data_IF_797758307932
#
_entry.id   IF_797758307932
#
_cell.length_a   1.000
_cell.length_b   1.000
_cell.length_c   1.000
_cell.angle_alpha   90.00
_cell.angle_beta   90.00
_cell.angle_gamma   90.00
#
_symmetry.space_group_name_H-M   'P 1'
#
loop_
_entity.id
_entity.type
_entity.pdbx_description
1 polymer ?
#
# COMPACT_ATOMS: atom_id res chain seq x y z
N UNK A 1 38.14 48.10 19.50
CA UNK A 1 37.20 46.51 19.93
C UNK A 1 37.04 45.92 18.72
N UNK A 2 36.95 44.53 18.06
CA UNK A 2 36.62 44.01 17.45
C UNK A 2 35.13 42.69 18.07
N UNK A 3 33.98 43.67 16.57
CA UNK A 3 32.76 42.83 17.62
C UNK A 3 32.78 41.23 17.08
N UNK A 4 32.07 40.89 18.68
CA UNK A 4 32.01 39.28 18.85
C UNK A 4 31.32 39.23 17.55
N UNK A 5 31.32 38.07 17.05
CA UNK A 5 31.49 36.99 15.62
C UNK A 5 30.07 36.14 16.57
N UNK A 6 28.34 36.48 16.29
CA UNK A 6 27.54 35.64 16.71
C UNK A 6 28.07 33.96 15.72
N UNK A 7 27.51 33.13 16.57
CA UNK A 7 27.94 31.63 15.98
C UNK A 7 26.61 31.26 15.13
N UNK A 8 26.88 31.66 13.98
CA UNK A 8 26.07 31.03 12.93
C UNK A 8 25.82 29.76 13.43
N UNK A 9 24.80 29.12 13.93
CA UNK A 9 23.88 28.04 13.83
C UNK A 9 24.33 27.08 12.03
N UNK A 10 25.21 25.76 12.25
CA UNK A 10 25.20 25.38 10.86
C UNK A 10 23.52 25.55 10.52
N UNK A 11 23.49 25.96 9.31
CA UNK A 11 22.27 25.78 8.31
C UNK A 11 22.95 24.29 7.80
N UNK A 12 21.46 23.45 7.86
CA UNK A 12 21.76 21.95 7.27
C UNK A 12 22.14 21.85 6.31
N UNK A 13 23.47 21.24 5.37
CA UNK A 13 23.80 20.93 4.28
C UNK A 13 22.22 21.03 3.32
N UNK A 14 22.37 21.81 1.97
CA UNK A 14 21.79 21.39 1.19
C UNK A 14 20.92 20.15 0.71
N UNK A 15 21.85 19.52 0.71
CA UNK A 15 21.34 17.83 0.94
C UNK A 15 21.07 17.22 2.19
N UNK A 16 21.52 17.36 3.04
CA UNK A 16 20.53 16.71 4.55
C UNK A 16 19.13 17.54 4.24
N UNK A 17 19.13 18.76 3.77
CA UNK A 17 17.44 19.41 3.96
C UNK A 17 16.86 18.34 2.80
N UNK A 18 17.40 18.16 2.01
CA UNK A 18 16.30 17.80 0.67
C UNK A 18 16.02 16.17 1.55
N UNK A 19 16.93 15.13 1.93
CA UNK A 19 16.51 14.05 2.85
C UNK A 19 15.50 14.13 3.56
N UNK A 20 15.57 15.18 4.32
CA UNK A 20 14.73 15.47 5.93
C UNK A 20 13.39 15.67 5.22
N UNK A 21 13.08 16.99 4.33
CA UNK A 21 11.80 17.09 3.57
C UNK A 21 11.33 16.02 3.04
N UNK A 22 11.76 15.51 2.12
CA UNK A 22 11.30 14.06 1.64
C UNK A 22 10.95 13.07 2.54
N UNK A 23 11.62 13.00 3.39
CA UNK A 23 11.25 12.11 4.38
C UNK A 23 9.97 12.35 5.10
N UNK A 24 9.76 13.82 5.79
CA UNK A 24 8.82 14.45 6.32
C UNK A 24 7.24 14.04 5.57
N UNK A 25 7.52 14.42 4.17
CA UNK A 25 6.27 14.32 3.19
C UNK A 25 5.85 12.79 3.02
N UNK A 26 6.84 11.49 2.97
CA UNK A 26 6.56 9.92 3.35
C UNK A 26 5.93 9.78 4.43
N UNK A 27 6.42 10.53 5.56
CA UNK A 27 5.87 10.57 6.60
C UNK A 27 4.42 11.11 6.86
N UNK A 28 3.93 12.02 6.17
CA UNK A 28 2.84 12.49 6.16
C UNK A 28 1.80 11.58 5.54
N UNK A 29 2.12 11.27 4.14
CA UNK A 29 1.15 10.24 3.43
C UNK A 29 1.16 8.96 4.30
N UNK A 30 2.15 8.60 4.80
CA UNK A 30 2.10 6.88 5.26
C UNK A 30 0.87 7.10 6.68
N UNK A 31 1.10 8.17 7.56
CA UNK A 31 0.42 8.59 8.80
C UNK A 31 -0.95 8.59 8.31
N UNK A 32 -1.44 9.43 6.95
CA UNK A 32 -2.56 9.49 6.39
C UNK A 32 -3.23 7.85 5.98
N UNK A 33 -2.11 7.12 5.73
CA UNK A 33 -2.74 6.09 5.06
C UNK A 33 -2.80 5.17 6.70
N UNK A 34 -1.93 5.17 7.32
CA UNK A 34 -2.52 4.66 8.83
C UNK A 34 -3.95 5.27 8.99
N UNK A 35 -4.45 6.02 9.46
CA UNK A 35 -5.65 6.86 9.75
C UNK A 35 -6.72 5.75 8.60
N UNK A 36 -6.79 6.06 7.33
CA UNK A 36 -8.08 5.83 6.27
C UNK A 36 -7.98 4.27 6.14
N UNK A 37 -6.94 3.78 6.23
CA UNK A 37 -7.06 1.95 6.01
C UNK A 37 -8.16 1.15 7.11
N UNK A 38 -7.54 1.34 8.11
CA UNK A 38 -8.95 0.71 9.12
C UNK A 38 -9.59 1.70 9.65
N UNK A 39 -10.22 3.30 9.55
CA UNK A 39 -10.83 3.81 9.89
C UNK A 39 -12.27 4.40 9.18
N UNK A 40 -11.50 4.71 8.34
CA UNK A 40 -12.64 5.33 6.65
C UNK A 40 -13.66 3.97 6.54
N UNK A 41 -13.53 2.28 6.62
CA UNK A 41 -14.57 1.95 6.82
C UNK A 41 -15.54 1.90 7.82
N UNK A 42 -14.81 2.39 9.12
CA UNK A 42 -16.06 2.22 10.44
C UNK A 42 -16.62 3.60 10.30
N UNK A 43 -16.03 4.96 9.58
CA UNK A 43 -16.89 6.08 9.38
C UNK A 43 -17.85 6.02 8.49
N UNK A 44 -17.61 5.38 7.55
CA UNK A 44 -18.46 5.01 6.31
C UNK A 44 -19.78 4.39 6.91
N UNK A 45 -19.71 3.15 7.37
CA UNK A 45 -20.56 2.24 8.81
C UNK A 45 -21.01 3.47 9.36
N UNK A 46 -20.53 4.35 10.04
CA UNK A 46 -21.02 5.43 11.02
C UNK A 46 -22.48 6.63 10.12
N UNK A 47 -21.85 6.67 8.92
CA UNK A 47 -22.75 7.45 7.94
C UNK A 47 -23.62 6.71 7.16
N UNK A 48 -24.04 5.32 7.90
CA UNK A 48 -25.07 4.62 7.40
C UNK A 48 -25.02 3.91 5.63
N UNK A 49 -23.57 4.03 5.61
CA UNK A 49 -23.37 2.70 4.14
C UNK A 49 -23.68 1.72 4.83
N UNK A 50 -24.38 1.25 3.92
CA UNK A 50 -24.06 -0.27 3.62
C UNK A 50 -23.57 -1.45 3.41
N UNK A 51 -22.86 -2.68 3.92
CA UNK A 51 -21.56 -2.80 3.41
C UNK A 51 -21.07 -3.35 2.51
N UNK A 52 -21.96 -3.67 1.28
CA UNK A 52 -22.14 -3.52 -0.30
C UNK A 52 -21.05 -2.90 -0.41
N UNK A 53 -21.94 -1.62 -0.34
CA UNK A 53 -22.07 -0.21 -1.30
C UNK A 53 -20.02 0.19 -0.43
N UNK A 54 -19.99 -0.25 0.83
CA UNK A 54 -18.78 0.27 1.57
C UNK A 54 -17.72 -0.58 0.84
N UNK A 55 -17.52 -1.81 0.35
CA UNK A 55 -16.75 -2.70 -0.61
C UNK A 55 -16.68 -1.87 -1.92
N UNK A 56 -17.64 -1.92 -2.47
CA UNK A 56 -17.49 -0.58 -3.90
C UNK A 56 -16.38 0.62 -3.66
N UNK A 57 -17.18 1.37 -2.59
CA UNK A 57 -15.92 2.41 -2.16
C UNK A 57 -15.11 2.30 -1.93
N UNK A 58 -14.55 1.01 -1.04
CA UNK A 58 -13.01 0.57 -1.50
C UNK A 58 -12.32 0.53 -2.11
N UNK A 59 -12.83 0.06 -3.26
CA UNK A 59 -12.46 -0.61 -4.79
C UNK A 59 -12.10 0.81 -5.57
N UNK A 60 -12.58 1.84 -5.08
CA UNK A 60 -12.62 3.27 -6.24
C UNK A 60 -11.02 3.34 -6.62
N UNK A 61 -10.15 3.43 -5.02
CA UNK A 61 -8.63 3.62 -5.41
C UNK A 61 -7.90 2.51 -6.34
N UNK A 62 -7.91 1.13 -5.86
CA UNK A 62 -7.39 0.70 -7.02
C UNK A 62 -7.71 0.22 -8.34
N UNK A 63 -9.59 0.41 -8.65
CA UNK A 63 -9.37 0.89 -9.86
C UNK A 63 -9.41 2.44 -10.90
N UNK A 64 -9.12 3.21 -10.31
CA UNK A 64 -8.75 4.50 -10.80
C UNK A 64 -7.77 4.71 -10.46
N UNK A 65 -6.65 4.18 -10.17
CA UNK A 65 -5.28 4.16 -10.29
C UNK A 65 -4.67 3.37 -11.33
N UNK A 66 -5.75 3.02 -11.98
CA UNK A 66 -5.39 1.98 -13.51
C UNK A 66 -5.35 3.14 -14.75
N UNK A 67 -6.13 4.01 -14.57
CA UNK A 67 -6.06 5.62 -15.80
C UNK A 67 -5.39 6.43 -14.71
N UNK A 68 -5.48 6.82 -13.81
CA UNK A 68 -4.92 7.89 -12.96
C UNK A 68 -3.40 8.04 -12.99
N UNK A 69 -3.11 6.65 -12.69
CA UNK A 69 -1.13 6.63 -12.65
C UNK A 69 -0.67 7.05 -13.43
N UNK A 70 -0.88 6.53 -14.77
CA UNK A 70 -0.20 6.63 -16.35
C UNK A 70 -0.64 7.62 -16.80
N UNK A 71 -1.56 8.66 -16.73
CA UNK A 71 -2.46 9.98 -17.29
C UNK A 71 -1.60 10.93 -16.42
N UNK A 72 -1.36 11.25 -14.90
CA UNK A 72 -0.81 12.25 -14.07
C UNK A 72 0.66 11.89 -14.54
N UNK A 73 1.05 10.70 -13.80
CA UNK A 73 2.82 10.90 -14.47
C UNK A 73 3.19 11.15 -15.71
N UNK A 74 2.77 10.34 -16.69
CA UNK A 74 3.31 11.07 -17.58
C UNK A 74 3.03 12.30 -18.41
N UNK A 75 1.93 12.96 -17.58
CA UNK A 75 1.64 14.41 -17.94
C UNK A 75 2.77 15.50 -16.97
N UNK A 76 2.94 14.68 -15.63
CA UNK A 76 4.03 15.45 -15.09
C UNK A 76 5.33 15.23 -15.16
N UNK A 77 5.96 13.80 -16.18
CA UNK A 77 7.24 13.77 -16.91
C UNK A 77 7.41 14.74 -18.17
N UNK A 78 6.16 15.13 -18.88
CA UNK A 78 6.35 15.85 -19.82
C UNK A 78 6.55 16.94 -20.14
N UNK A 79 6.37 17.56 -18.86
CA UNK A 79 6.18 18.90 -18.56
C UNK A 79 7.36 19.45 -17.44
N UNK A 80 8.24 18.23 -16.89
CA UNK A 80 9.15 18.31 -15.84
C UNK A 80 8.92 18.90 -14.80
N UNK A 81 7.21 18.51 -14.21
CA UNK A 81 6.78 19.41 -13.43
C UNK A 81 6.41 18.19 -11.79
N UNK A 82 6.98 17.45 -11.91
CA UNK A 82 6.87 16.59 -10.54
C UNK A 82 6.97 17.07 -9.55
N UNK A 83 7.23 17.99 -8.46
CA UNK A 83 7.44 18.46 -7.97
C UNK A 83 5.44 19.63 -7.73
N UNK A 84 5.61 20.24 -8.76
CA UNK A 84 4.47 21.41 -8.84
C UNK A 84 3.02 19.81 -8.95
N UNK A 85 2.90 18.80 -9.33
CA UNK A 85 1.96 17.84 -9.82
C UNK A 85 1.59 17.35 -8.22
N UNK A 86 3.01 17.09 -7.79
CA UNK A 86 2.67 16.67 -6.15
C UNK A 86 2.12 17.42 -4.94
N UNK A 87 2.37 18.70 -5.25
CA UNK A 87 1.80 20.11 -5.01
C UNK A 87 0.27 19.90 -4.70
N UNK A 88 0.32 20.04 -6.14
CA UNK A 88 -1.38 19.91 -6.91
C UNK A 88 -2.45 18.95 -6.69
N UNK A 89 -2.05 17.63 -6.44
CA UNK A 89 -2.25 16.15 -6.03
C UNK A 89 -2.88 16.38 -4.43
N UNK A 90 -1.79 17.08 -3.77
CA UNK A 90 -1.55 16.91 -2.78
C UNK A 90 -3.04 18.33 -1.81
N UNK A 91 -3.04 19.18 -2.81
CA UNK A 91 -4.53 19.76 -2.36
C UNK A 91 -5.60 19.45 -2.51
N UNK A 92 -5.69 18.66 -3.98
CA UNK A 92 -6.52 18.31 -4.40
C UNK A 92 -7.42 16.76 -3.78
N UNK A 93 -6.18 16.33 -2.89
CA UNK A 93 -6.51 15.08 -1.55
C UNK A 93 -7.17 15.98 -0.89
N UNK A 94 -6.74 17.34 -0.11
CA UNK A 94 -7.42 17.69 1.02
C UNK A 94 -8.84 18.29 0.60
N UNK A 95 -9.20 18.62 -0.68
CA UNK A 95 -10.27 19.43 -1.01
C UNK A 95 -11.33 18.05 -1.31
N UNK A 96 -11.03 17.07 -1.55
CA UNK A 96 -11.54 16.09 -2.29
C UNK A 96 -12.01 15.01 -0.72
N UNK A 97 -10.87 15.06 0.31
CA UNK A 97 -11.77 14.30 1.56
C UNK A 97 -12.55 15.49 2.23
N UNK A 98 -12.15 16.86 2.36
CA UNK A 98 -12.89 17.96 2.66
C UNK A 98 -14.70 17.41 1.58
N UNK A 99 -15.01 17.44 0.80
CA UNK A 99 -16.22 16.90 -0.10
C UNK A 99 -16.61 15.41 0.43
N UNK A 100 -15.84 14.74 0.69
CA UNK A 100 -16.36 13.26 0.93
C UNK A 100 -17.14 13.86 2.38
N UNK A 101 -16.41 14.48 3.27
CA UNK A 101 -16.67 14.65 4.57
C UNK A 101 -18.33 15.40 4.67
N UNK A 102 -18.32 16.30 4.11
CA UNK A 102 -19.53 17.31 3.38
C UNK A 102 -20.11 16.42 2.94
N UNK A 103 -20.47 15.74 2.14
CA UNK A 103 -21.84 14.73 1.65
C UNK A 103 -22.25 13.91 1.98
N UNK A 104 -23.58 13.26 1.70
CA UNK A 104 -24.39 12.35 2.80
C UNK A 104 -24.31 11.46 1.42
N UNK A 105 -25.30 10.44 1.83
CA UNK A 105 -25.67 9.61 1.13
C UNK A 105 -24.68 8.73 0.17
N UNK A 106 -24.37 7.10 0.07
CA UNK A 106 -23.83 6.15 0.20
C UNK A 106 -22.62 6.51 -1.47
N UNK A 107 -24.16 6.78 -2.40
CA UNK A 107 -23.27 6.90 -4.11
C UNK A 107 -22.91 8.04 -3.84
N UNK A 108 -23.13 9.39 -3.62
CA UNK A 108 -22.62 10.71 -3.27
C UNK A 108 -21.14 9.90 -2.91
N UNK A 109 -20.95 10.02 -1.61
CA UNK A 109 -19.91 9.59 -1.69
C UNK A 109 -19.04 8.67 -1.84
N UNK A 110 -19.16 7.22 -2.95
CA UNK A 110 -18.39 6.89 -3.86
C UNK A 110 -17.72 7.39 -4.49
N UNK A 111 -19.06 8.69 -5.38
CA UNK A 111 -18.60 9.61 -6.81
C UNK A 111 -17.61 10.51 -6.14
N UNK A 112 -17.63 10.88 -5.13
CA UNK A 112 -17.24 12.06 -4.24
C UNK A 112 -15.45 11.26 -3.47
N UNK A 113 -15.81 10.06 -3.48
CA UNK A 113 -14.11 9.34 -3.47
C UNK A 113 -13.58 8.55 -4.48
N UNK A 114 -14.11 8.34 -4.82
CA UNK A 114 -13.62 7.93 -6.58
C UNK A 114 -12.63 9.42 -7.01
N UNK A 115 -13.36 10.51 -7.39
CA UNK A 115 -12.92 11.96 -7.90
C UNK A 115 -11.50 12.50 -6.19
N UNK A 116 -11.71 12.03 -5.50
CA UNK A 116 -10.50 12.01 -4.68
C UNK A 116 -9.07 11.31 -4.37
N UNK A 117 -9.74 9.85 -5.24
CA UNK A 117 -8.71 8.65 -5.36
C UNK A 117 -8.14 8.95 -6.81
N UNK A 118 -8.34 9.75 -7.40
CA UNK A 118 -7.98 9.96 -8.88
C UNK A 118 -6.45 11.26 -8.36
N UNK A 119 -6.65 11.81 -7.72
CA UNK A 119 -5.80 12.46 -6.93
C UNK A 119 -5.02 11.85 -6.42
N UNK A 120 -5.30 11.30 -5.08
CA UNK A 120 -4.44 10.74 -4.12
C UNK A 120 -3.38 9.27 -4.83
N UNK A 121 -3.86 8.86 -6.04
CA UNK A 121 -3.36 7.39 -5.62
C UNK A 121 -1.76 7.87 -6.97
N UNK A 122 -1.85 9.06 -7.78
CA UNK A 122 -0.28 9.26 -8.14
C UNK A 122 0.67 9.93 -7.12
N UNK A 123 0.48 10.32 -6.19
CA UNK A 123 0.94 10.88 -5.19
C UNK A 123 2.41 9.81 -5.10
N UNK A 124 1.93 8.61 -4.78
CA UNK A 124 2.86 7.92 -4.08
C UNK A 124 4.43 7.69 -4.90
N UNK A 125 3.96 7.22 -6.54
CA UNK A 125 4.89 7.00 -7.53
C UNK A 125 5.61 8.28 -8.06
N UNK A 126 4.88 9.38 -7.94
CA UNK A 126 5.51 10.78 -8.27
C UNK A 126 6.58 11.04 -7.28
N UNK A 127 5.97 10.78 -5.51
CA UNK A 127 7.32 11.07 -4.66
C UNK A 127 8.29 10.11 -4.83
N UNK A 128 7.87 9.07 -5.05
CA UNK A 128 9.30 8.07 -5.13
C UNK A 128 10.06 8.24 -6.04
N UNK A 129 9.91 9.12 -7.35
CA UNK A 129 10.03 9.56 -9.01
C UNK A 129 11.25 10.58 -8.65
N UNK A 130 10.72 11.35 -7.69
CA UNK A 130 11.22 12.73 -7.29
C UNK A 130 12.29 12.34 -5.82
N UNK A 131 11.49 11.57 -5.58
CA UNK A 131 12.79 11.02 -4.24
C UNK A 131 13.89 10.49 -4.59
N UNK A 132 13.78 9.56 -5.77
CA UNK A 132 15.21 8.62 -6.00
C UNK A 132 16.11 9.92 -7.15
N UNK A 133 15.20 10.43 -7.63
CA UNK A 133 16.25 11.22 -8.69
C UNK A 133 16.85 12.23 -7.91
N UNK A 134 16.02 13.28 -6.56
CA UNK A 134 17.16 14.01 -5.95
C UNK A 134 17.86 13.33 -4.91
N UNK A 135 17.50 12.13 -4.41
CA UNK A 135 18.80 11.56 -3.48
C UNK A 135 19.85 10.75 -4.51
N UNK A 136 19.47 10.23 -5.48
CA UNK A 136 20.66 10.09 -6.08
C UNK A 136 21.91 10.92 -7.15
N UNK A 137 21.13 12.42 -7.31
CA UNK A 137 21.82 13.29 -7.41
C UNK A 137 22.92 13.97 -6.38
N UNK A 138 22.61 13.55 -5.41
CA UNK A 138 23.16 13.69 -3.81
C UNK A 138 24.17 12.85 -3.44
N UNK A 139 24.14 11.35 -3.73
CA UNK A 139 25.22 10.37 -3.52
C UNK A 139 24.12 9.76 -2.04
N UNK A 140 22.86 9.51 -2.09
CA UNK A 140 22.18 9.76 -0.48
C UNK A 140 21.11 8.50 -0.76
N UNK A 141 21.29 7.35 0.09
CA UNK A 141 20.81 6.23 0.24
C UNK A 141 19.00 6.39 0.52
N UNK A 142 18.44 5.94 -0.34
CA UNK A 142 16.29 6.17 -0.42
C UNK A 142 15.89 5.16 1.00
N UNK A 143 16.67 4.14 1.08
CA UNK A 143 16.18 3.33 2.00
C UNK A 143 16.08 4.25 3.82
N UNK A 144 16.66 5.00 4.38
CA UNK A 144 16.37 5.71 5.27
C UNK A 144 15.30 7.02 4.94
N UNK A 145 15.14 7.40 3.87
CA UNK A 145 14.01 8.52 4.28
C UNK A 145 12.58 7.75 3.90
N UNK A 146 12.89 6.15 3.10
CA UNK A 146 11.42 5.94 2.93
C UNK A 146 11.03 5.19 4.20
N UNK A 147 11.78 4.54 5.49
CA UNK A 147 11.88 4.31 6.64
C UNK A 147 10.61 4.96 7.48
N UNK A 148 10.70 6.37 7.59
CA UNK A 148 10.03 7.22 8.29
C UNK A 148 8.99 6.92 7.92
N UNK A 149 7.98 6.61 6.71
CA UNK A 149 6.66 6.30 6.04
C UNK A 149 6.46 5.15 6.81
N UNK A 150 7.04 4.25 6.88
CA UNK A 150 6.51 2.62 8.18
C UNK A 150 6.52 3.66 9.16
N UNK A 151 7.27 4.00 10.13
CA UNK A 151 7.30 4.79 11.71
C UNK A 151 5.99 5.91 11.71
N UNK A 152 5.43 6.59 10.81
CA UNK A 152 4.65 7.08 10.78
C UNK A 152 3.37 6.90 10.25
N UNK A 153 3.02 5.32 9.49
CA UNK A 153 2.21 4.79 9.73
C UNK A 153 1.38 4.21 10.73
N UNK A 154 2.27 3.89 11.81
CA UNK A 154 2.14 3.22 12.75
C UNK A 154 1.65 4.42 13.99
N UNK A 155 2.01 5.80 14.08
CA UNK A 155 2.06 6.52 14.71
C UNK A 155 0.09 6.84 13.97
N UNK A 156 -0.23 7.01 12.74
CA UNK A 156 -0.88 7.34 12.56
C UNK A 156 -2.33 6.73 12.84
N UNK A 157 -2.22 4.98 12.72
CA UNK A 157 -2.90 3.87 13.27
C UNK A 157 -3.30 4.32 14.54
N UNK A 158 -2.18 4.49 15.60
CA UNK A 158 -2.55 4.89 17.39
C UNK A 158 -3.26 6.05 17.48
N UNK A 159 -2.74 7.14 16.69
CA UNK A 159 -3.41 8.31 16.61
C UNK A 159 -4.84 8.62 16.21
N UNK A 160 -5.61 7.43 15.19
CA UNK A 160 -6.62 7.17 14.80
C UNK A 160 -7.24 6.22 15.47
N UNK A 161 -6.80 5.42 16.11
CA UNK A 161 -7.31 4.39 17.38
C UNK A 161 -7.82 5.21 18.46
N UNK A 162 -6.75 5.73 19.15
CA UNK A 162 -7.12 6.44 20.35
C UNK A 162 -8.40 7.26 19.74
N UNK A 163 -8.41 8.34 18.85
CA UNK A 163 -9.18 9.36 18.57
C UNK A 163 -10.44 8.66 18.35
N UNK A 164 -10.76 7.55 17.61
CA UNK A 164 -11.80 6.31 17.65
C UNK A 164 -12.69 6.00 19.56
N UNK A 165 -11.63 6.02 20.26
CA UNK A 165 -12.39 5.83 21.78
C UNK A 165 -12.77 7.17 22.34
N UNK A 166 -12.12 8.32 21.68
CA UNK A 166 -12.89 9.27 22.41
C UNK A 166 -13.64 10.77 21.68
N UNK A 167 -14.05 9.89 20.51
CA UNK A 167 -15.03 10.73 19.66
C UNK A 167 -15.82 9.99 18.97
N UNK A 168 -17.03 10.48 18.35
CA UNK A 168 -17.78 9.94 17.23
C UNK A 168 -17.34 9.39 16.18
N UNK A 169 -17.70 8.17 16.32
CA UNK A 169 -17.27 7.59 15.04
C UNK A 169 -17.55 8.22 13.33
N UNK A 170 -18.66 9.46 13.31
CA UNK A 170 -18.93 10.01 12.04
C UNK A 170 -17.20 11.01 12.36
N UNK A 171 -17.04 11.52 12.96
CA UNK A 171 -16.28 12.54 12.77
C UNK A 171 -14.63 12.00 12.99
N UNK A 172 -14.11 11.13 12.33
CA UNK A 172 -12.92 10.43 12.01
C UNK A 172 -12.70 10.79 10.95
N UNK A 173 -13.87 11.53 9.99
CA UNK A 173 -12.74 11.74 8.96
C UNK A 173 -12.29 12.99 9.10
N UNK A 174 -12.74 13.59 10.07
CA UNK A 174 -11.94 15.08 10.15
C UNK A 174 -10.32 14.52 10.40
N UNK A 175 -9.98 14.02 10.53
CA UNK A 175 -9.06 13.50 10.90
C UNK A 175 -7.94 12.71 9.72
N UNK A 176 -8.76 12.52 8.61
CA UNK A 176 -8.32 12.37 7.65
C UNK A 176 -8.21 13.40 6.88
N UNK A 177 -9.15 14.55 7.03
CA UNK A 177 -8.92 15.80 6.34
C UNK A 177 -7.68 16.74 6.78
N UNK A 178 -7.20 16.53 8.19
CA UNK A 178 -6.13 17.03 8.49
C UNK A 178 -5.14 16.25 8.57
N UNK A 179 -5.17 15.24 8.52
CA UNK A 179 -3.52 14.61 8.11
C UNK A 179 -3.15 14.60 6.00
N UNK A 180 -4.69 14.74 5.67
CA UNK A 180 -4.07 15.40 3.96
C UNK A 180 -3.78 17.00 3.94
N UNK A 181 -4.26 17.60 4.97
CA UNK A 181 -3.82 19.05 4.76
C UNK A 181 -2.13 19.27 5.41
N UNK A 182 -1.84 18.52 6.44
CA UNK A 182 -0.27 18.11 7.05
C UNK A 182 0.28 17.45 5.57
N UNK A 183 0.00 16.64 4.65
CA UNK A 183 0.30 15.72 3.70
C UNK A 183 0.62 17.20 2.37
N UNK A 184 -0.46 18.02 2.56
CA UNK A 184 -0.05 18.95 1.76
C UNK A 184 1.06 20.31 1.86
N UNK A 185 1.27 21.07 3.12
CA UNK A 185 2.27 21.56 3.84
C UNK A 185 3.77 20.70 4.01
N UNK A 186 3.21 19.82 4.03
CA UNK A 186 4.68 18.70 3.90
C UNK A 186 5.68 19.04 2.10
N UNK A 187 4.18 18.70 1.31
CA UNK A 187 4.52 18.51 -0.31
C UNK A 187 4.91 20.34 -0.51
N UNK A 188 4.54 21.82 -0.31
CA UNK A 188 4.55 22.81 -0.55
C UNK A 188 6.07 23.11 -0.01
N UNK A 189 6.85 22.06 1.12
CA UNK A 189 8.32 22.36 1.65
C UNK A 189 8.77 21.49 0.64
N UNK A 190 8.54 20.25 -0.26
CA UNK A 190 9.43 20.00 -0.99
C UNK A 190 10.46 20.63 -1.68
N UNK A 191 11.28 20.52 -1.74
CA UNK A 191 12.96 21.11 -1.96
C UNK A 191 12.50 20.94 -3.54
N UNK A 192 12.84 22.28 -4.47
CA UNK A 192 12.92 22.10 -6.12
C UNK A 192 13.88 21.01 -6.49
N UNK A 193 13.77 20.30 -7.56
CA UNK A 193 14.51 19.27 -8.34
C UNK A 193 15.32 20.36 -8.60
N UNK A 194 16.78 20.07 -9.21
CA UNK A 194 17.84 20.98 -9.85
C UNK A 194 17.90 21.04 -11.48
N UNK A 195 18.32 21.18 -12.34
CA UNK A 195 17.90 20.71 -14.02
C UNK A 195 19.22 19.70 -14.29
N UNK A 196 20.31 19.06 -13.28
CA UNK A 196 20.92 18.17 -13.13
C UNK A 196 20.42 16.87 -12.20
N UNK A 197 19.44 17.08 -12.19
CA UNK A 197 18.62 15.92 -11.21
C UNK A 197 18.36 14.87 -12.20
N UNK A 198 18.52 15.26 -13.49
CA UNK A 198 17.91 13.99 -14.91
C UNK A 198 17.98 12.81 -14.76
N UNK A 199 16.95 11.78 -13.84
CA UNK A 199 17.89 10.12 -14.09
C UNK A 199 17.66 9.90 -15.78
N UNK A 200 18.61 9.47 -16.52
CA UNK A 200 18.94 9.51 -17.47
C UNK A 200 17.50 8.25 -18.24
N UNK A 201 16.89 8.79 -19.09
CA UNK A 201 16.08 8.44 -19.93
C UNK A 201 15.96 6.87 -20.25
N UNK A 202 15.21 6.05 -19.36
CA UNK A 202 15.24 3.98 -19.62
C UNK A 202 15.63 4.32 -21.58
N UNK A 203 16.44 2.97 -21.43
CA UNK A 203 16.09 2.55 -22.81
C UNK A 203 15.16 2.50 -23.72
N UNK A 204 14.93 2.79 -24.67
CA UNK A 204 13.59 2.56 -25.27
C UNK A 204 12.95 1.19 -25.58
N UNK A 205 11.83 1.10 -24.66
CA UNK A 205 11.39 -0.29 -24.77
C UNK A 205 11.47 -1.22 -25.77
N UNK A 206 12.11 -2.85 -25.84
CA UNK A 206 11.82 -3.56 -26.04
C UNK A 206 10.59 -4.26 -26.11
N UNK A 207 10.08 -4.98 -27.39
CA UNK A 207 8.88 -5.20 -27.51
C UNK A 207 8.27 -5.83 -26.42
N UNK A 208 6.98 -4.75 -25.44
CA UNK A 208 6.29 -5.21 -24.86
C UNK A 208 5.52 -6.48 -24.90
N UNK A 209 5.80 -6.98 -26.01
CA UNK A 209 4.62 -8.34 -26.27
C UNK A 209 4.41 -9.77 -25.62
N UNK A 210 5.83 -9.92 -24.91
CA UNK A 210 6.25 -11.19 -24.77
C UNK A 210 6.15 -11.59 -23.40
N UNK A 211 6.11 -10.80 -22.60
CA UNK A 211 5.95 -10.84 -21.01
C UNK A 211 4.72 -11.36 -20.44
N UNK A 212 3.27 -10.99 -21.13
CA UNK A 212 2.08 -10.95 -20.95
C UNK A 212 1.99 -12.45 -22.32
N UNK A 213 2.65 -13.04 -22.74
CA UNK A 213 2.04 -14.07 -23.23
C UNK A 213 2.77 -15.36 -22.30
N UNK A 214 4.22 -14.72 -21.38
CA UNK A 214 5.07 -15.84 -20.81
C UNK A 214 3.75 -16.14 -19.53
N UNK A 215 3.42 -17.83 -19.60
CA UNK A 215 2.79 -18.58 -19.00
C UNK A 215 3.01 -18.83 -17.26
N UNK A 216 4.89 -18.81 -17.07
CA UNK A 216 5.50 -18.37 -15.97
C UNK A 216 5.29 -17.21 -15.06
N UNK A 217 5.77 -16.18 -15.96
CA UNK A 217 5.27 -14.85 -15.87
C UNK A 217 3.75 -14.41 -14.88
N UNK A 218 2.61 -15.10 -16.34
CA UNK A 218 0.97 -14.79 -15.57
C UNK A 218 0.77 -15.75 -14.38
N UNK A 219 1.43 -17.09 -14.23
CA UNK A 219 1.05 -18.03 -13.22
C UNK A 219 1.70 -17.25 -11.81
N UNK A 220 2.66 -16.75 -11.75
CA UNK A 220 3.31 -15.69 -10.61
C UNK A 220 2.47 -14.80 -10.11
N UNK A 221 2.38 -13.64 -11.54
CA UNK A 221 1.55 -12.49 -11.00
C UNK A 221 -0.05 -12.90 -10.24
N UNK A 222 -0.71 -13.73 -11.16
CA UNK A 222 -1.71 -14.63 -10.61
C UNK A 222 -2.18 -15.12 -9.44
N UNK A 223 -0.65 -16.15 -8.94
CA UNK A 223 -1.16 -16.18 -7.72
C UNK A 223 -0.24 -14.91 -6.55
N UNK A 224 0.15 -14.08 -6.79
CA UNK A 224 0.74 -12.90 -6.08
C UNK A 224 -0.77 -12.10 -5.84
N UNK A 225 -1.06 -11.96 -6.67
CA UNK A 225 -2.55 -10.93 -7.22
C UNK A 225 -3.80 -11.51 -6.43
N UNK A 226 -4.31 -13.09 -6.34
CA UNK A 226 -4.34 -13.61 -5.62
C UNK A 226 -4.53 -13.78 -4.19
N UNK A 227 -3.74 -13.75 -3.77
CA UNK A 227 -3.20 -14.00 -2.34
C UNK A 227 -2.90 -13.05 -1.62
N UNK A 228 -2.92 -11.81 -2.60
CA UNK A 228 -2.89 -10.22 -2.00
C UNK A 228 -4.64 -9.61 -1.59
N UNK A 229 -5.53 -10.22 -2.59
CA UNK A 229 -6.51 -9.84 -2.67
C UNK A 229 -7.38 -10.78 -1.99
N UNK A 230 -6.86 -11.97 -1.76
CA UNK A 230 -7.30 -12.67 -0.28
C UNK A 230 -7.53 -11.86 1.18
N UNK A 231 -6.94 -10.82 1.10
CA UNK A 231 -6.69 -9.41 2.57
C UNK A 231 -8.06 -8.69 2.30
N UNK A 232 -9.30 -8.70 1.42
CA UNK A 232 -10.33 -7.56 1.00
C UNK A 232 -11.08 -7.28 2.16
N UNK A 233 -11.76 -8.99 2.81
CA UNK A 233 -12.57 -8.76 4.06
C UNK A 233 -11.64 -8.22 4.64
N UNK A 234 -10.33 -8.09 5.38
CA UNK A 234 -9.74 -7.85 6.19
C UNK A 234 -9.74 -6.37 6.12
N UNK A 235 -9.14 -5.96 5.26
CA UNK A 235 -8.92 -4.67 5.05
C UNK A 235 -10.30 -3.67 5.02
N UNK A 236 -11.39 -4.20 4.51
CA UNK A 236 -12.87 -3.53 4.81
C UNK A 236 -12.89 -3.58 6.42
N UNK A 237 -13.04 -4.74 7.02
CA UNK A 237 -14.21 -4.78 7.95
C UNK A 237 -13.60 -5.21 9.07
N UNK A 238 -12.40 -5.72 9.41
CA UNK A 238 -11.65 -5.95 10.69
C UNK A 238 -12.18 -5.12 12.01
N UNK A 239 -11.60 -3.89 11.31
CA UNK A 239 -12.03 -2.91 12.37
C UNK A 239 -13.18 -3.14 12.95
N UNK A 240 -14.42 -2.98 12.53
CA UNK A 240 -15.83 -3.21 12.62
C UNK A 240 -16.21 -4.19 13.15
N UNK A 241 -15.54 -5.32 12.74
CA UNK A 241 -16.13 -6.75 13.53
C UNK A 241 -15.10 -6.66 14.76
N UNK A 242 -13.87 -6.69 15.21
CA UNK A 242 -13.18 -6.30 16.34
C UNK A 242 -13.89 -4.70 17.31
N UNK A 243 -14.65 -3.88 16.28
CA UNK A 243 -15.28 -3.10 17.43
C UNK A 243 -16.60 -4.15 17.55
N UNK A 244 -17.22 -4.48 17.15
CA UNK A 244 -18.25 -5.55 17.69
C UNK A 244 -18.25 -6.31 18.61
N UNK A 245 -16.66 -6.83 19.00
CA UNK A 245 -16.25 -7.70 19.55
C UNK A 245 -15.63 -7.06 21.10
N UNK A 246 -16.13 -5.93 21.38
CA UNK A 246 -15.45 -5.26 22.15
C UNK A 246 -14.47 -4.45 22.06
N UNK A 247 -13.52 -4.85 21.13
CA UNK A 247 -12.44 -3.86 21.41
C UNK A 247 -12.69 -2.23 20.76
N UNK A 248 -11.56 -2.15 21.83
CA UNK A 248 -11.75 -0.08 21.55
C UNK A 248 -10.60 0.10 20.40
N UNK A 249 -10.54 1.50 19.91
CA UNK A 249 -9.82 1.98 18.73
C UNK A 249 -8.73 1.83 19.07
N UNK A 250 -7.88 1.53 19.96
CA UNK A 250 -6.27 1.33 20.52
C UNK A 250 -6.31 0.62 20.27
N UNK A 251 -6.59 -0.94 20.88
CA UNK A 251 -6.62 -2.64 20.87
C UNK A 251 -6.91 -2.75 18.95
N UNK A 252 -7.85 -2.24 18.45
CA UNK A 252 -7.79 -2.46 16.67
C UNK A 252 -6.68 -2.03 16.67
N UNK A 253 -6.01 -0.70 16.31
CA UNK A 253 -4.50 0.11 16.18
C UNK A 253 -3.47 -1.05 16.64
N UNK A 254 -3.77 -1.37 17.47
CA UNK A 254 -2.40 -2.38 17.94
C UNK A 254 -2.31 -3.47 17.05
N UNK A 255 -3.38 -4.21 16.73
CA UNK A 255 -3.84 -5.43 15.95
C UNK A 255 -3.14 -4.69 14.57
N UNK A 256 -3.44 -4.10 14.06
CA UNK A 256 -2.97 -3.78 12.83
C UNK A 256 -1.37 -3.31 12.57
N UNK A 257 -0.95 -2.53 14.12
CA UNK A 257 0.41 -2.35 14.02
C UNK A 257 1.48 -3.48 13.90
N UNK A 258 0.59 -4.54 14.79
CA UNK A 258 1.52 -5.67 14.97
C UNK A 258 2.16 -6.66 13.73
N UNK A 259 0.77 -6.35 12.74
CA UNK A 259 1.01 -7.00 11.48
C UNK A 259 1.81 -6.04 10.68
N UNK A 260 2.01 -4.77 10.66
CA UNK A 260 3.44 -3.97 10.32
C UNK A 260 4.34 -4.39 10.44
N UNK A 261 4.54 -4.46 12.23
CA UNK A 261 5.38 -4.84 12.69
C UNK A 261 6.42 -6.08 12.41
N UNK A 262 5.40 -7.46 11.97
CA UNK A 262 5.85 -8.28 11.91
C UNK A 262 6.76 -8.82 10.27
N UNK A 263 5.75 -7.57 9.28
CA UNK A 263 6.15 -7.70 8.24
C UNK A 263 7.94 -6.33 8.00
N UNK A 264 8.06 -5.49 8.90
CA UNK A 264 9.00 -4.75 8.77
C UNK A 264 9.86 -5.37 9.31
N UNK A 265 10.27 -6.63 10.85
CA UNK A 265 11.26 -7.42 11.28
C UNK A 265 11.26 -8.63 9.94
N UNK A 266 10.41 -9.43 9.34
CA UNK A 266 10.65 -10.08 8.24
C UNK A 266 11.81 -9.21 7.29
N UNK A 267 11.61 -8.07 6.68
CA UNK A 267 12.03 -7.34 5.76
C UNK A 267 13.32 -7.56 6.43
N UNK A 268 13.87 -6.79 7.53
CA UNK A 268 15.03 -6.58 8.16
C UNK A 268 15.85 -7.09 8.19
N UNK A 269 14.92 -9.16 8.04
CA UNK A 269 15.73 -9.97 8.20
C UNK A 269 16.00 -10.72 6.79
N UNK A 270 15.82 -10.01 5.64
CA UNK A 270 15.65 -10.66 4.27
C UNK A 270 16.40 -11.38 3.92
N UNK A 271 18.28 -10.89 4.14
CA UNK A 271 19.27 -11.74 3.91
C UNK A 271 19.71 -12.38 4.46
N UNK A 272 18.85 -13.09 5.66
CA UNK A 272 18.91 -14.66 6.62
C UNK A 272 17.98 -15.46 6.34
N UNK A 273 16.96 -14.86 5.13
CA UNK A 273 16.10 -16.07 4.40
C UNK A 273 17.63 -17.28 4.24
N UNK A 274 16.76 -18.70 4.25
CA UNK A 274 17.57 -19.73 3.53
C UNK A 274 17.43 -19.73 2.31
N UNK A 275 18.52 -19.79 1.32
CA UNK A 275 18.53 -19.95 0.14
C UNK A 275 17.69 -20.80 -0.61
N UNK A 276 17.20 -21.53 0.14
CA UNK A 276 16.19 -22.76 -0.19
C UNK A 276 14.95 -22.64 -0.15
N UNK A 277 14.58 -20.94 0.00
CA UNK A 277 13.23 -20.45 -0.47
C UNK A 277 13.30 -19.38 -1.82
N UNK A 278 13.12 -20.46 -2.70
CA UNK A 278 13.07 -19.44 -3.76
C UNK A 278 11.77 -18.89 -3.96
N UNK A 279 12.23 -18.09 -4.76
CA UNK A 279 10.52 -16.88 -5.91
C UNK A 279 9.48 -17.53 -5.44
N UNK A 280 9.50 -18.78 -6.30
CA UNK A 280 7.73 -19.94 -6.08
C UNK A 280 7.57 -19.97 -4.67
N UNK A 281 8.59 -20.16 -4.13
CA UNK A 281 8.52 -21.21 -2.63
C UNK A 281 7.87 -19.75 -1.90
N UNK A 282 8.24 -18.39 -1.44
CA UNK A 282 7.53 -18.04 -0.91
C UNK A 282 6.60 -17.80 -1.23
N UNK A 283 6.08 -17.76 -2.31
CA UNK A 283 4.65 -17.75 -2.68
C UNK A 283 3.60 -18.52 -1.92
N UNK A 284 4.35 -19.59 -2.00
CA UNK A 284 3.81 -21.06 -1.16
C UNK A 284 3.38 -20.91 -0.11
N UNK A 285 4.18 -20.36 0.75
CA UNK A 285 4.53 -20.13 2.24
C UNK A 285 3.58 -18.97 2.14
N UNK A 286 3.06 -18.05 1.37
CA UNK A 286 2.54 -16.75 1.51
C UNK A 286 1.43 -17.22 1.52
N UNK A 287 0.99 -17.85 1.08
CA UNK A 287 -0.70 -18.59 0.34
C UNK A 287 -1.10 -19.25 1.51
N UNK A 288 -0.15 -20.15 2.14
CA UNK A 288 -0.46 -21.04 3.06
C UNK A 288 -0.44 -20.42 4.22
N UNK A 289 -0.09 -18.97 4.75
CA UNK A 289 -0.11 -18.26 5.83
C UNK A 289 -1.41 -17.36 5.57
N UNK A 290 -2.30 -17.28 4.28
CA UNK A 290 -3.06 -16.60 4.20
C UNK A 290 -4.04 -17.24 3.87
N UNK A 291 -4.05 -18.43 3.75
CA UNK A 291 -5.14 -19.97 4.20
C UNK A 291 -5.54 -19.97 5.56
N UNK A 292 -4.39 -20.06 6.16
CA UNK A 292 -4.68 -20.59 7.72
C UNK A 292 -5.10 -19.42 8.66
N UNK A 293 -4.48 -18.24 8.19
CA UNK A 293 -5.32 -16.93 8.63
C UNK A 293 -6.66 -16.77 8.12
N UNK A 294 -6.90 -17.12 7.52
CA UNK A 294 -8.59 -17.13 6.92
C UNK A 294 -9.57 -17.69 7.26
N UNK A 295 -9.08 -19.32 7.18
CA UNK A 295 -9.49 -20.38 7.82
C UNK A 295 -9.79 -20.06 9.56
N UNK A 296 -9.04 -19.80 9.99
CA UNK A 296 -9.00 -19.16 11.30
C UNK A 296 -10.13 -17.86 11.96
N UNK A 297 -9.57 -17.20 11.13
CA UNK A 297 -10.60 -15.97 11.51
C UNK A 297 -12.36 -15.94 10.43
N UNK A 298 -12.31 -16.87 9.78
CA UNK A 298 -13.99 -17.60 9.41
C UNK A 298 -14.66 -18.15 10.76
N UNK A 299 -14.13 -18.32 11.60
CA UNK A 299 -14.81 -19.45 12.72
C UNK A 299 -14.60 -18.34 13.91
N UNK A 300 -14.52 -16.95 13.74
CA UNK A 300 -14.60 -16.01 15.02
C UNK A 300 -13.86 -16.46 15.67
N UNK A 301 -12.46 -16.46 16.10
CA UNK A 301 -11.42 -16.63 17.20
C UNK A 301 -11.86 -15.98 18.07
N UNK A 302 -11.00 -16.28 19.20
CA UNK A 302 -11.59 -15.79 20.53
C UNK A 302 -10.30 -14.19 20.78
N UNK A 303 -10.51 -13.44 20.79
CA UNK A 303 -10.08 -12.15 20.72
C UNK A 303 -8.15 -12.68 21.46
N UNK A 304 -8.11 -13.42 22.68
CA UNK A 304 -6.52 -13.55 22.89
C UNK A 304 -5.77 -14.50 21.14
N UNK A 305 -6.51 -14.80 20.23
CA UNK A 305 -5.84 -15.23 19.65
C UNK A 305 -5.70 -13.99 18.27
N UNK A 306 -6.19 -13.26 18.31
CA UNK A 306 -5.77 -12.06 17.53
C UNK A 306 -4.45 -11.60 17.22
N UNK A 307 -4.10 -11.54 18.24
CA UNK A 307 -2.52 -11.22 17.77
C UNK A 307 -1.34 -11.72 17.33
N UNK A 308 -1.81 -13.57 17.71
CA UNK A 308 -1.20 -14.25 16.55
C UNK A 308 -0.96 -14.44 15.29
N UNK A 309 -2.75 -13.95 15.21
CA UNK A 309 -3.10 -14.28 13.62
C UNK A 309 -2.46 -12.50 12.85
N UNK A 310 -2.42 -11.56 13.52
CA UNK A 310 -1.93 -10.45 12.91
C UNK A 310 -0.16 -10.89 12.46
N UNK A 311 0.53 -11.87 13.30
CA UNK A 311 2.18 -12.31 13.05
C UNK A 311 2.17 -12.55 11.39
N UNK A 312 0.67 -13.29 11.24
CA UNK A 312 0.73 -14.26 9.79
C UNK A 312 0.64 -13.32 8.76
N UNK A 313 0.43 -11.81 9.22
CA UNK A 313 0.66 -10.48 7.93
C UNK A 313 1.62 -11.20 7.86
N UNK A 314 2.75 -11.34 8.24
CA UNK A 314 4.25 -11.27 7.83
C UNK A 314 4.72 -12.52 6.72
N UNK A 315 3.73 -13.50 6.77
CA UNK A 315 3.58 -14.68 5.81
C UNK A 315 3.50 -14.13 4.77
N UNK A 316 1.90 -13.82 5.16
CA UNK A 316 0.73 -13.99 3.98
C UNK A 316 0.15 -12.66 2.67
N UNK A 317 1.15 -11.42 3.62
CA UNK A 317 1.72 -10.30 2.65
C UNK A 317 2.91 -10.35 2.60
N UNK A 318 3.95 -10.51 3.49
CA UNK A 318 5.43 -9.89 3.16
C UNK A 318 6.02 -10.84 2.47
N UNK A 319 5.94 -12.75 2.49
CA UNK A 319 6.06 -13.64 1.37
C UNK A 319 6.14 -13.51 0.33
N UNK A 320 4.49 -13.36 0.21
CA UNK A 320 3.93 -12.92 -1.31
C UNK A 320 4.08 -11.89 -1.61
N UNK A 321 4.45 -10.78 -1.06
CA UNK A 321 5.09 -9.85 -1.88
C UNK A 321 6.43 -9.90 -2.33
N UNK A 322 7.50 -10.35 -1.53
CA UNK A 322 8.84 -11.04 -1.67
C UNK A 322 8.84 -11.95 -2.73
N UNK A 323 7.98 -12.98 -2.97
CA UNK A 323 8.16 -13.93 -4.25
C UNK A 323 8.16 -13.44 -5.19
N UNK A 324 6.69 -12.75 -5.24
CA UNK A 324 6.25 -11.67 -6.71
C UNK A 324 7.71 -11.05 -7.14
N UNK A 325 8.63 -9.93 -6.05
CA UNK A 325 9.03 -9.26 -6.49
C UNK A 325 10.05 -9.27 -7.02
N UNK A 326 10.86 -10.60 -6.43
CA UNK A 326 12.12 -11.43 -7.07
C UNK A 326 12.08 -12.12 -8.27
N UNK A 327 10.72 -13.18 -7.94
CA UNK A 327 10.80 -13.60 -9.35
C UNK A 327 10.60 -12.46 -10.04
N UNK A 328 9.81 -11.76 -10.76
CA UNK A 328 9.93 -10.24 -11.55
C UNK A 328 10.97 -10.22 -11.81
N UNK A 329 12.04 -9.23 -11.06
CA UNK A 329 13.53 -9.05 -11.12
C UNK A 329 14.12 -10.09 -11.87
N UNK A 330 14.12 -11.48 -11.71
CA UNK A 330 14.93 -12.86 -12.14
C UNK A 330 14.31 -12.56 -13.32
N UNK A 331 13.14 -12.73 -13.85
CA UNK A 331 12.41 -13.56 -15.02
C UNK A 331 12.26 -12.18 -15.62
N UNK A 332 12.50 -10.81 -15.57
CA UNK A 332 12.28 -10.11 -16.51
C UNK A 332 13.78 -9.75 -17.76
N UNK A 333 13.00 -9.66 -18.76
CA UNK A 333 14.46 -9.64 -19.92
C UNK A 333 15.07 -8.43 -19.95
N UNK A 334 16.43 -8.45 -20.05
CA UNK A 334 17.02 -7.36 -19.92
C UNK A 334 16.96 -6.05 -20.00
N UNK A 335 16.62 -4.74 -19.75
CA UNK A 335 15.99 -3.92 -19.69
C UNK A 335 14.78 -3.82 -19.73
N UNK A 336 13.57 -4.68 -19.40
CA UNK A 336 12.61 -4.79 -19.12
C UNK A 336 11.64 -4.68 -17.89
N UNK A 337 12.36 -4.86 -16.67
CA UNK A 337 12.61 -4.88 -15.11
C UNK A 337 10.69 -4.53 -14.77
N UNK A 338 11.23 -2.48 -15.28
CA UNK A 338 10.36 -2.07 -14.90
C UNK A 338 9.00 -2.31 -15.61
N UNK A 339 8.64 -2.43 -16.58
CA UNK A 339 7.79 -3.05 -17.26
C UNK A 339 7.18 -4.39 -17.01
N UNK A 340 7.75 -5.19 -16.32
CA UNK A 340 7.58 -6.43 -15.37
C UNK A 340 6.72 -5.82 -14.60
N UNK A 341 7.33 -5.08 -13.56
CA UNK A 341 6.78 -5.10 -11.71
C UNK A 341 5.22 -4.10 -12.47
N UNK A 342 4.81 -2.77 -13.60
CA UNK A 342 4.22 -2.72 -14.36
C UNK A 342 3.12 -3.48 -14.25
N UNK A 343 3.29 -4.55 -15.09
CA UNK A 343 2.39 -5.64 -15.08
C UNK A 343 1.75 -6.48 -14.18
N UNK A 344 2.67 -6.43 -13.73
CA UNK A 344 2.82 -7.57 -11.82
C UNK A 344 1.63 -6.27 -11.31
N UNK A 345 1.77 -4.87 -11.24
CA UNK A 345 0.87 -3.94 -10.67
C UNK A 345 0.01 -3.98 -10.90
N UNK A 346 -0.30 -3.72 -12.37
CA UNK A 346 -1.77 -4.08 -13.10
C UNK A 346 -2.32 -5.61 -12.47
N UNK A 347 -2.10 -6.60 -12.69
CA UNK A 347 -2.79 -8.10 -12.14
C UNK A 347 -2.95 -7.40 -10.60
N UNK A 348 -1.81 -7.56 -9.68
CA UNK A 348 -2.37 -6.86 -8.48
C UNK A 348 -3.80 -6.20 -7.86
N UNK A 349 -3.65 -5.35 -8.99
CA UNK A 349 -4.76 -4.33 -9.10
C UNK A 349 -5.50 -4.27 -9.22
N UNK A 350 -6.15 -5.22 -10.67
CA UNK A 350 -7.64 -5.77 -11.07
C UNK A 350 -7.82 -6.81 -9.54
N UNK A 351 -7.03 -7.25 -9.32
CA UNK A 351 -7.32 -8.63 -8.29
C UNK A 351 -7.82 -8.24 -7.04
N UNK A 352 -7.42 -7.05 -6.56
CA UNK A 352 -7.57 -6.25 -5.23
C UNK A 352 -8.59 -5.43 -5.52
N UNK A 353 -8.97 -5.06 -6.61
CA UNK A 353 -10.45 -3.92 -7.00
C UNK A 353 -11.25 -4.97 -6.82
N UNK A 354 -11.48 -6.40 -7.48
CA UNK A 354 -13.00 -7.35 -7.62
C UNK A 354 -12.75 -7.63 -6.38
N UNK A 355 -11.77 -8.21 -5.51
CA UNK A 355 -11.85 -9.11 -4.37
C UNK A 355 -12.58 -7.53 -3.67
N UNK A 356 -12.33 -6.65 -3.47
CA UNK A 356 -12.34 -5.06 -2.28
C UNK A 356 -14.40 -5.13 -2.94
N UNK A 357 -14.07 -4.81 -3.82
CA UNK A 357 -15.63 -4.86 -4.23
C UNK A 357 -16.79 -5.96 -4.06
N UNK A 358 -16.31 -7.55 -4.04
CA UNK A 358 -16.58 -8.36 -3.58
C UNK A 358 -16.98 -8.57 -2.18
N UNK A 359 -16.10 -8.20 -1.36
CA UNK A 359 -16.03 -8.09 0.16
C UNK A 359 -16.83 -7.56 1.01
N UNK A 360 -17.68 -6.45 0.21
CA UNK A 360 -18.67 -5.68 1.20
C UNK A 360 -19.79 -6.44 0.97
N UNK A 361 -19.95 -7.25 -0.37
CA UNK A 361 -21.66 -8.17 -0.51
C UNK A 361 -20.96 -9.23 0.06
N UNK A 362 -19.96 -10.21 0.71
CA UNK A 362 -19.57 -11.20 0.85
C UNK A 362 -19.89 -10.90 2.70
N UNK A 363 -19.43 -9.58 2.87
CA UNK A 363 -19.59 -9.70 4.06
C UNK A 363 -20.66 -8.63 4.66
N UNK A 364 -21.71 -8.22 4.05
CA UNK A 364 -23.31 -8.01 4.03
C UNK A 364 -23.79 -9.51 4.21
N UNK A 365 -24.00 -10.17 3.91
CA UNK A 365 -24.49 -11.65 3.57
C UNK A 365 -24.18 -12.45 4.44
N UNK A 366 -22.90 -12.78 4.65
CA UNK A 366 -22.03 -13.72 5.50
C UNK A 366 -21.54 -13.16 7.42
N UNK A 367 -21.06 -11.96 7.41
CA UNK A 367 -20.27 -11.32 8.49
C UNK A 367 -18.94 -11.85 8.29
N UNK A 368 -18.65 -12.36 9.57
CA UNK A 368 -17.31 -13.18 9.66
C UNK A 368 -16.75 -14.35 8.54
N UNK A 369 -17.98 -14.89 8.47
CA UNK A 369 -18.16 -16.02 7.73
C UNK A 369 -17.70 -15.70 6.18
N UNK A 370 -18.05 -14.35 5.84
CA UNK A 370 -16.80 -14.05 4.74
C UNK A 370 -15.33 -14.68 4.43
N UNK A 371 -14.76 -14.67 5.76
CA UNK A 371 -13.35 -14.84 5.53
C UNK A 371 -12.71 -16.31 5.06
N UNK A 372 -14.38 -17.35 4.79
CA UNK A 372 -13.78 -18.37 4.43
C UNK A 372 -13.80 -18.07 2.75
N UNK A 373 -14.44 -16.72 2.11
CA UNK A 373 -14.35 -16.97 1.19
C UNK A 373 -13.33 -16.46 0.34
N UNK A 374 -12.51 -15.84 1.57
CA UNK A 374 -10.86 -14.73 1.42
C UNK A 374 -9.80 -16.60 1.46
N UNK A 375 -10.31 -17.38 2.54
CA UNK A 375 -9.31 -18.22 2.45
C UNK A 375 -9.45 -19.19 0.98
N UNK A 376 -10.79 -19.28 0.57
CA UNK A 376 -10.93 -19.95 -1.08
C UNK A 376 -9.86 -19.18 -2.26
N UNK A 377 -9.73 -17.85 -1.93
CA UNK A 377 -9.08 -17.36 -3.27
C UNK A 377 -7.71 -17.39 -2.59
N UNK A 378 -7.34 -17.71 -1.15
CA UNK A 378 -5.67 -17.82 -0.88
C UNK A 378 -5.43 -18.73 -1.04
N UNK A 379 -6.38 -19.97 -1.36
CA UNK A 379 -5.93 -21.41 -1.31
C UNK A 379 -6.04 -21.43 -3.36
N UNK A 380 -6.74 -20.92 -3.89
CA UNK A 380 -6.47 -21.06 -5.17
C UNK A 380 -5.34 -20.37 -5.76
N UNK A 381 -4.78 -19.03 -5.32
CA UNK A 381 -3.31 -18.06 -5.41
C UNK A 381 -2.31 -19.37 -4.80
N UNK A 382 -2.27 -20.12 -3.80
CA UNK A 382 -1.13 -21.20 -3.37
C UNK A 382 -0.73 -22.40 -4.41
N UNK A 383 -2.11 -22.45 -4.81
CA UNK A 383 -2.05 -23.32 -6.32
C UNK A 383 -1.73 -22.92 -7.02
N UNK A 384 -1.59 -21.86 -7.65
CA UNK A 384 -0.88 -21.08 -8.97
C UNK A 384 0.91 -20.99 -8.09
N UNK A 385 0.96 -20.55 -6.99
CA UNK A 385 2.50 -20.97 -6.55
C UNK A 385 2.96 -22.07 -6.29
N UNK A 386 2.17 -23.15 -6.23
CA UNK A 386 2.79 -24.80 -6.51
C UNK A 386 3.22 -24.83 -8.19
N UNK A 387 2.10 -24.27 -9.02
CA UNK A 387 2.43 -24.78 -10.20
C UNK A 387 3.51 -24.37 -10.33
N UNK A 388 3.76 -22.85 -10.14
CA UNK A 388 5.30 -22.05 -10.71
C UNK A 388 6.14 -22.69 -10.59
N UNK A 389 6.57 -23.33 -8.72
CA UNK A 389 7.18 -23.68 -8.40
C UNK A 389 7.59 -25.63 -8.86
N UNK A 390 6.68 -26.60 -9.04
CA UNK A 390 7.01 -27.56 -10.24
C UNK A 390 7.97 -27.11 -11.37
N UNK A 391 7.03 -26.06 -11.94
CA UNK A 391 7.71 -26.04 -13.57
C UNK A 391 8.81 -25.55 -13.45
N UNK A 392 9.04 -25.08 -12.29
CA UNK A 392 10.90 -24.05 -12.03
C UNK A 392 11.43 -25.33 -11.73
N UNK A 393 10.95 -26.41 -10.94
CA UNK A 393 11.73 -27.55 -10.55
C UNK A 393 11.81 -28.49 -11.47
N UNK A 394 11.12 -28.45 -12.67
CA UNK A 394 11.42 -29.33 -14.02
C UNK A 394 12.61 -28.85 -14.87
N UNK A 395 12.14 -27.40 -15.26
CA UNK A 395 13.16 -26.86 -15.54
C UNK A 395 15.09 -27.12 -15.14
N UNK A 396 15.11 -26.80 -14.10
CA UNK A 396 16.47 -27.73 -13.04
C UNK A 396 16.32 -28.60 -12.76
N UNK A 397 15.86 -29.61 -13.17
CA UNK A 397 15.98 -31.64 -12.90
C UNK A 397 16.34 -31.64 -14.40
N UNK A 398 15.82 -31.18 -15.71
CA UNK A 398 16.30 -31.61 -17.29
C UNK A 398 17.96 -30.46 -17.51
N UNK A 399 18.56 -30.13 -16.52
CA UNK A 399 19.49 -29.16 -16.44
C UNK A 399 20.83 -29.88 -16.24
N UNK A 400 20.31 -30.91 -14.75
CA UNK A 400 21.25 -31.62 -14.41
C UNK A 400 21.51 -32.93 -14.79
#
# INVERSE_FOLDING_TARGET
MPTPLRPRLPLMSSDTGFAVRSAAFYAALFMLNGIVLPFFPVWLKAKGVEAALIGIILAAPPVVRIIAIPLITANADRRDAVRGTLIAASALCVAGYALVASVEGGLVILVAYALTSFAITPIMPLLETYTLRGLGARGRAYGPVRLWGSVAFIVGLFGAGFAADVMAARELIWLIVAASAIALVMAVNLAPLSAGDTTPAAPSPAPRRRLLRDRAFLVVAVSAGLTQASHAVYYGFSALDWSKAGLDGTAIAALWALGVIAEIILFAFLNRLPAVLTPELLLIVGGAGAVLRWIVMAFDPPVALLPLLQLLHALSFGMTYLGALFFTHRHAPPGQAATAQGYLAIVLGVTAACATAASGWLYGAFGDKAYAAMALVAIVGCGYGAVAHRAARRVSGDAA
#
